data_IF_746101160782
#
_entry.id   IF_746101160782
#
_cell.length_a   1.000
_cell.length_b   1.000
_cell.length_c   1.000
_cell.angle_alpha   90.00
_cell.angle_beta   90.00
_cell.angle_gamma   90.00
#
_symmetry.space_group_name_H-M   'P 1'
#
loop_
_entity.id
_entity.type
_entity.pdbx_description
1 polymer ?
#
# COMPACT_ATOMS: atom_id res chain seq x y z
N UNK A 1 4.55 -15.91 -17.17
CA UNK A 1 5.82 -16.00 -16.31
C UNK A 1 5.92 -15.59 -15.45
N UNK A 2 6.57 -15.49 -14.10
CA UNK A 2 6.77 -14.77 -13.08
C UNK A 2 8.50 -14.57 -12.92
N UNK A 3 8.36 -13.42 -12.88
CA UNK A 3 9.92 -12.92 -12.91
C UNK A 3 10.24 -11.68 -11.88
N UNK A 4 10.62 -11.74 -11.03
CA UNK A 4 11.09 -10.50 -9.68
C UNK A 4 12.45 -10.14 -9.76
N UNK A 5 12.75 -8.54 -9.75
CA UNK A 5 13.94 -8.16 -9.67
C UNK A 5 14.10 -6.36 -8.96
N UNK A 6 15.29 -6.60 -8.52
CA UNK A 6 15.71 -5.66 -7.05
C UNK A 6 16.18 -4.64 -7.47
N UNK A 7 15.65 -3.70 -6.72
CA UNK A 7 15.93 -2.50 -7.59
C UNK A 7 16.88 -1.89 -6.76
N UNK A 8 18.30 -1.19 -6.83
CA UNK A 8 18.92 -0.63 -6.18
C UNK A 8 18.99 0.88 -6.71
N UNK A 9 19.46 1.46 -5.78
CA UNK A 9 19.85 3.32 -5.38
C UNK A 9 21.07 3.68 -4.36
N UNK A 10 21.95 4.34 -4.75
CA UNK A 10 23.50 4.30 -3.67
C UNK A 10 22.76 5.44 -3.07
N UNK A 11 22.16 6.07 -3.48
CA UNK A 11 21.12 7.14 -2.20
C UNK A 11 20.43 6.62 -1.32
N UNK A 12 20.54 7.25 -0.14
CA UNK A 12 19.97 6.32 0.92
C UNK A 12 18.73 8.14 1.54
N UNK A 13 17.65 7.78 2.26
CA UNK A 13 17.29 8.78 2.85
C UNK A 13 17.75 9.27 4.05
N UNK A 14 18.13 11.14 4.19
CA UNK A 14 19.04 10.94 5.13
C UNK A 14 18.85 10.78 6.73
N UNK A 15 17.28 10.90 6.67
CA UNK A 15 16.27 11.47 7.96
C UNK A 15 16.51 9.69 8.57
N UNK A 16 16.60 9.49 9.87
CA UNK A 16 16.14 7.88 10.19
C UNK A 16 14.43 7.78 10.03
N UNK A 17 14.51 6.41 9.90
CA UNK A 17 13.00 6.32 9.33
C UNK A 17 12.45 4.33 10.35
N UNK A 18 11.01 5.13 10.62
CA UNK A 18 10.95 3.55 11.67
C UNK A 18 9.16 3.69 10.54
N UNK A 19 9.19 1.91 10.25
CA UNK A 19 8.15 1.56 9.61
C UNK A 19 7.06 1.02 10.84
N UNK A 20 5.60 1.46 10.08
CA UNK A 20 4.52 1.23 11.12
C UNK A 20 4.25 0.14 12.09
N UNK A 21 4.61 -0.59 11.34
CA UNK A 21 4.29 -2.09 12.36
C UNK A 21 5.21 -2.44 12.45
N UNK A 22 6.68 -2.20 12.82
CA UNK A 22 7.58 -2.05 13.59
C UNK A 22 7.15 -1.25 14.90
N UNK A 23 7.05 0.23 14.67
CA UNK A 23 6.72 1.21 15.73
C UNK A 23 5.08 0.42 16.25
N UNK A 24 4.51 0.19 16.15
CA UNK A 24 3.01 -0.33 16.64
C UNK A 24 4.01 -1.57 17.54
N UNK A 25 4.04 -2.81 16.97
CA UNK A 25 4.97 -3.65 17.84
C UNK A 25 5.87 -3.35 18.93
N UNK A 26 6.73 -2.26 18.75
CA UNK A 26 7.88 -1.71 19.94
C UNK A 26 6.79 -0.78 21.00
N UNK A 27 6.11 -0.59 20.38
CA UNK A 27 4.87 0.65 21.17
C UNK A 27 5.72 2.20 20.94
N UNK A 28 6.20 2.24 20.27
CA UNK A 28 6.61 3.73 19.78
C UNK A 28 5.78 4.35 19.06
N UNK A 29 4.70 4.02 18.38
CA UNK A 29 4.01 4.47 17.63
C UNK A 29 2.10 3.61 18.17
N UNK A 30 1.33 4.65 18.09
CA UNK A 30 -0.14 4.82 19.06
C UNK A 30 -1.14 4.89 17.69
N UNK A 31 -2.02 4.06 17.33
CA UNK A 31 -3.07 4.33 15.80
C UNK A 31 -4.33 4.29 16.68
N UNK A 32 -5.19 5.21 16.82
CA UNK A 32 -6.46 5.35 17.42
C UNK A 32 -7.48 6.14 16.64
N UNK A 33 -8.95 5.41 17.18
CA UNK A 33 -9.85 6.34 16.26
C UNK A 33 -9.61 8.18 16.56
N UNK A 34 -10.32 9.20 16.13
CA UNK A 34 -10.18 10.22 16.35
C UNK A 34 -11.60 10.41 17.49
N UNK A 35 -11.74 9.69 17.75
CA UNK A 35 -13.01 10.05 18.85
C UNK A 35 -13.86 8.89 19.26
N UNK A 36 -14.55 8.69 20.69
CA UNK A 36 -15.13 7.81 20.99
C UNK A 36 -16.17 7.79 19.70
N UNK A 37 -16.97 8.43 19.24
CA UNK A 37 -17.80 7.94 18.22
C UNK A 37 -17.08 7.66 16.70
N UNK A 38 -15.55 7.42 16.63
CA UNK A 38 -15.17 7.52 15.28
C UNK A 38 -15.25 7.91 14.06
N UNK A 39 -14.19 7.51 13.00
CA UNK A 39 -14.45 8.12 11.83
C UNK A 39 -14.19 6.89 11.01
N UNK A 40 -14.68 6.93 9.76
CA UNK A 40 -14.88 5.36 9.29
C UNK A 40 -13.48 5.84 8.06
N UNK A 41 -12.73 7.25 7.80
CA UNK A 41 -11.98 7.40 7.10
C UNK A 41 -11.23 8.30 7.45
N UNK A 42 -10.76 8.40 8.56
CA UNK A 42 -9.78 8.84 9.51
C UNK A 42 -9.11 8.16 10.70
N UNK A 43 -7.97 8.12 10.99
CA UNK A 43 -7.26 7.57 12.64
C UNK A 43 -6.53 8.63 12.58
N UNK A 44 -6.14 8.73 14.27
CA UNK A 44 -4.96 9.48 14.62
C UNK A 44 -4.34 8.63 14.55
N UNK A 45 -3.27 9.10 14.11
CA UNK A 45 -1.39 8.29 14.55
C UNK A 45 -0.47 9.07 15.10
N UNK A 46 0.07 8.83 16.36
CA UNK A 46 0.86 9.04 17.73
C UNK A 46 2.44 8.40 17.08
N UNK A 47 3.06 9.39 16.81
CA UNK A 47 4.48 9.07 16.62
C UNK A 47 5.20 9.65 18.02
N UNK A 48 5.63 8.82 18.73
CA UNK A 48 6.35 8.65 20.25
C UNK A 48 7.65 8.54 19.70
N UNK A 49 8.20 8.22 18.68
CA UNK A 49 9.39 7.83 18.88
C UNK A 49 10.17 9.26 18.10
N UNK A 50 11.82 8.96 18.11
CA UNK A 50 12.78 9.62 17.80
C UNK A 50 12.81 9.98 16.60
N UNK A 51 12.18 9.05 15.74
CA UNK A 51 12.37 8.87 13.99
C UNK A 51 11.08 8.94 13.49
N UNK A 52 11.64 9.37 11.78
CA UNK A 52 9.99 9.62 11.08
C UNK A 52 9.32 8.14 11.00
N UNK A 53 8.23 8.53 10.91
CA UNK A 53 7.56 7.28 10.67
C UNK A 53 6.85 7.30 9.37
N UNK A 54 7.50 5.89 8.31
CA UNK A 54 6.44 5.63 7.13
C UNK A 54 5.59 5.12 7.38
N UNK A 55 4.51 5.38 6.89
CA UNK A 55 3.64 4.89 6.72
C UNK A 55 3.59 4.27 5.15
N UNK A 56 3.23 3.18 4.81
CA UNK A 56 3.21 2.92 3.31
C UNK A 56 1.10 2.67 2.76
N UNK A 57 1.08 2.88 1.87
CA UNK A 57 -0.17 2.92 1.28
C UNK A 57 -0.35 1.31 0.60
N UNK A 58 -1.79 1.08 1.03
CA UNK A 58 -2.11 -0.38 1.28
C UNK A 58 -1.77 -1.30 2.82
N UNK A 59 -1.16 -0.21 3.57
CA UNK A 59 -0.88 -0.91 5.12
C UNK A 59 -2.20 -1.31 5.47
N UNK A 60 -2.55 -2.53 5.96
CA UNK A 60 -3.58 -2.99 6.78
C UNK A 60 -3.17 -2.82 8.45
N UNK A 61 -4.48 -2.40 9.13
CA UNK A 61 -4.78 -2.19 10.71
C UNK A 61 -5.86 -2.68 11.33
N UNK A 62 -5.51 -3.70 11.87
CA UNK A 62 -6.76 -4.27 12.24
C UNK A 62 -6.53 -4.10 14.04
N UNK A 63 -8.32 -3.96 14.11
CA UNK A 63 -8.34 -3.50 15.68
C UNK A 63 -9.73 -2.85 15.97
N UNK A 64 -9.96 -1.80 16.53
CA UNK A 64 -11.35 -0.77 17.14
C UNK A 64 -12.64 -1.16 16.72
N UNK A 65 -12.66 -0.42 16.04
CA UNK A 65 -14.38 -0.51 15.94
C UNK A 65 -14.85 -1.45 14.14
N UNK A 66 -13.21 -1.15 13.13
CA UNK A 66 -13.41 -2.13 11.99
C UNK A 66 -12.15 -1.71 11.11
N UNK A 67 -11.55 -3.02 10.43
CA UNK A 67 -10.60 -2.86 10.22
C UNK A 67 -9.90 -1.56 8.92
N UNK A 68 -9.10 -1.07 8.73
CA UNK A 68 -8.26 -0.10 8.50
C UNK A 68 -7.57 -0.15 7.33
N UNK A 69 -7.41 0.48 5.72
CA UNK A 69 -6.07 0.06 5.02
C UNK A 69 -6.06 1.89 4.97
N UNK A 70 -4.93 1.77 4.76
CA UNK A 70 -3.48 3.03 4.54
C UNK A 70 -3.99 3.56 3.03
N UNK A 71 -4.37 4.86 2.34
CA UNK A 71 -4.88 4.98 1.04
C UNK A 71 -3.70 5.79 0.29
N UNK A 72 -3.00 6.45 1.15
CA UNK A 72 -1.04 6.94 0.37
C UNK A 72 0.02 6.57 1.10
N UNK A 73 1.28 6.94 0.85
CA UNK A 73 2.42 6.73 1.17
C UNK A 73 2.74 7.91 1.87
N UNK A 74 3.05 7.98 3.50
CA UNK A 74 2.62 9.40 4.32
C UNK A 74 4.10 9.33 5.30
N UNK A 75 5.03 10.28 5.33
CA UNK A 75 6.37 10.63 6.43
C UNK A 75 5.51 11.35 7.85
N UNK A 76 5.02 10.87 8.80
CA UNK A 76 5.48 11.68 9.45
C UNK A 76 6.20 12.06 10.81
N UNK A 77 6.32 12.89 11.31
CA UNK A 77 7.74 13.75 11.98
C UNK A 77 7.58 13.17 13.70
N UNK A 78 8.64 13.19 14.18
CA UNK A 78 8.80 12.52 15.28
C UNK A 78 8.30 13.34 16.62
N UNK A 79 7.77 12.35 17.38
CA UNK A 79 6.87 13.33 18.58
C UNK A 79 5.98 14.25 18.39
N UNK A 80 4.65 13.50 17.13
CA UNK A 80 3.89 14.07 16.18
C UNK A 80 2.24 13.26 16.47
N UNK A 81 1.33 14.25 16.44
CA UNK A 81 -0.10 13.28 16.20
C UNK A 81 -0.14 13.89 14.92
N UNK A 82 -0.87 12.76 14.42
CA UNK A 82 -1.57 13.06 12.65
C UNK A 82 -2.60 12.27 12.28
N UNK A 83 -3.59 13.25 11.98
CA UNK A 83 -5.27 12.19 11.19
C UNK A 83 -5.02 12.18 9.91
N UNK A 84 -4.83 11.03 9.71
CA UNK A 84 -4.43 10.42 8.56
C UNK A 84 -5.49 9.97 7.90
N UNK A 85 -5.35 9.63 6.47
CA UNK A 85 -6.72 9.10 5.35
C UNK A 85 -7.18 7.56 5.27
N UNK A 86 -7.80 7.36 5.61
CA UNK A 86 -7.66 5.50 5.42
C UNK A 86 -8.97 5.17 5.22
N UNK A 87 -9.20 4.03 4.97
CA UNK A 87 -10.54 3.17 3.94
C UNK A 87 -11.26 1.77 5.05
N UNK A 88 -12.23 1.95 5.14
CA UNK A 88 -12.72 0.69 6.01
C UNK A 88 -12.67 -0.69 4.88
N UNK A 89 -11.98 -1.83 5.44
CA UNK A 89 -11.92 -2.79 4.79
C UNK A 89 -13.01 -3.86 5.34
N UNK A 90 -13.78 -3.36 5.95
CA UNK A 90 -15.03 -4.30 6.97
C UNK A 90 -15.83 -3.96 7.23
N UNK A 91 -17.40 -4.21 6.40
CA UNK A 91 -18.27 -3.40 6.27
C UNK A 91 -19.51 -3.78 7.17
N UNK A 92 -19.39 -4.89 8.04
CA UNK A 92 -20.56 -5.24 8.76
C UNK A 92 -20.31 -5.11 10.01
N UNK A 93 -19.22 -4.67 10.77
CA UNK A 93 -18.81 -4.72 12.15
C UNK A 93 -18.29 -2.71 12.51
N UNK A 94 -19.47 -2.33 13.75
CA UNK A 94 -19.18 -1.33 14.44
C UNK A 94 -19.31 -1.65 15.81
N UNK A 95 -18.61 -2.68 15.97
CA UNK A 95 -18.59 -2.89 17.38
C UNK A 95 -16.63 -2.82 17.65
N UNK A 96 -16.40 -2.51 18.75
CA UNK A 96 -14.85 -2.79 19.66
C UNK A 96 -14.61 -3.92 19.63
N UNK A 97 -13.71 -4.16 18.60
CA UNK A 97 -13.05 -5.79 19.30
C UNK A 97 -11.83 -5.70 19.57
N UNK A 98 -11.13 -4.90 19.78
CA UNK A 98 -9.78 -4.68 20.45
C UNK A 98 -9.26 -2.85 20.67
N UNK A 99 -8.97 -2.69 21.95
CA UNK A 99 -8.04 -1.28 21.98
C UNK A 99 -6.87 -1.12 21.36
N UNK A 100 -6.49 -0.04 20.28
CA UNK A 100 -5.68 0.20 19.26
C UNK A 100 -5.84 -0.82 18.38
N UNK A 101 -4.87 -0.32 17.67
CA UNK A 101 -4.80 -1.08 16.48
C UNK A 101 -3.45 -1.64 16.30
N UNK A 102 -3.13 -3.18 15.35
CA UNK A 102 -2.28 -3.68 15.47
C UNK A 102 -2.20 -3.28 13.74
N UNK A 103 -1.30 -4.19 13.04
CA UNK A 103 -0.77 -4.35 12.05
C UNK A 103 -0.70 -5.82 11.52
N UNK A 104 -1.22 -6.39 10.63
CA UNK A 104 -1.20 -7.97 10.47
C UNK A 104 0.25 -8.18 9.18
N UNK A 105 0.30 -9.30 9.40
CA UNK A 105 1.88 -9.64 8.72
C UNK A 105 1.43 -10.00 7.14
N UNK A 106 0.50 -9.39 6.80
CA UNK A 106 0.41 -9.01 5.15
C UNK A 106 -0.06 -7.63 4.95
N UNK A 107 -0.23 -6.94 3.79
CA UNK A 107 -0.95 -6.07 3.33
C UNK A 107 -1.96 -6.06 2.10
N UNK A 108 -2.94 -4.93 2.24
CA UNK A 108 -4.00 -5.28 0.95
C UNK A 108 -3.26 -5.56 -0.11
N UNK A 109 -4.60 -6.66 -0.86
CA UNK A 109 -4.36 -7.22 -2.03
C UNK A 109 -3.97 -6.09 -3.40
N UNK A 110 -3.01 -6.33 -4.22
CA UNK A 110 -2.84 -5.36 -5.70
C UNK A 110 -4.27 -4.47 -6.07
N UNK A 111 -4.84 -5.16 -6.33
CA UNK A 111 -6.32 -4.92 -6.58
C UNK A 111 -7.03 -3.61 -5.83
N UNK A 112 -7.11 -3.55 -4.53
CA UNK A 112 -7.00 -3.05 -3.70
C UNK A 112 -6.14 -1.66 -3.74
N UNK A 113 -4.99 -1.71 -3.39
CA UNK A 113 -4.20 -0.77 -3.82
C UNK A 113 -4.04 -0.24 -4.92
N UNK A 114 -4.57 -1.28 -6.34
CA UNK A 114 -4.80 0.26 -7.38
C UNK A 114 -5.96 0.51 -7.72
N UNK A 115 -7.06 0.18 -6.97
CA UNK A 115 -8.47 0.74 -6.48
C UNK A 115 -8.35 2.26 -6.20
N UNK A 116 -7.02 2.41 -4.98
CA UNK A 116 -7.22 3.71 -4.27
C UNK A 116 -6.05 4.39 -5.15
N UNK A 117 -5.15 4.43 -5.84
CA UNK A 117 -4.18 4.63 -7.15
C UNK A 117 -5.42 5.47 -7.81
N UNK A 118 -6.67 4.68 -8.49
CA UNK A 118 -7.32 5.03 -9.45
C UNK A 118 -7.86 6.11 -8.79
N UNK A 119 -8.48 5.59 -7.76
CA UNK A 119 -10.22 6.97 -7.31
C UNK A 119 -9.20 8.08 -6.77
N UNK A 120 -7.78 7.89 -5.50
CA UNK A 120 -7.26 9.33 -5.25
C UNK A 120 -6.64 10.52 -6.77
N UNK A 121 -6.04 9.36 -7.56
CA UNK A 121 -6.22 10.29 -8.53
C UNK A 121 -7.44 10.99 -9.12
N UNK A 122 -7.98 10.53 -8.96
CA UNK A 122 -9.31 11.33 -9.92
C UNK A 122 -9.77 12.48 -9.19
N UNK A 123 -10.03 12.15 -7.84
CA UNK A 123 -10.21 13.44 -7.00
C UNK A 123 -9.78 14.52 -6.92
N UNK A 124 -8.45 14.43 -8.00
CA UNK A 124 -7.27 15.86 -7.86
C UNK A 124 -7.21 16.83 -6.92
N UNK A 125 -7.81 16.17 -5.72
CA UNK A 125 -7.33 16.81 -4.12
C UNK A 125 -7.68 16.07 -2.94
N UNK A 126 -6.95 16.04 -2.52
CA UNK A 126 -7.53 15.07 -1.07
C UNK A 126 -7.10 13.57 -1.25
N UNK A 127 -7.16 12.68 -0.49
CA UNK A 127 -7.01 11.47 -0.01
C UNK A 127 -7.95 10.61 0.71
N UNK A 128 -8.99 10.88 0.25
CA UNK A 128 -10.08 10.19 0.40
C UNK A 128 -10.64 9.03 -0.32
N UNK A 129 -10.38 7.48 -0.25
CA UNK A 129 -11.10 6.81 -0.88
C UNK A 129 -12.44 6.86 -1.28
N UNK A 130 -13.09 6.17 -2.50
CA UNK A 130 -14.16 5.84 -2.29
C UNK A 130 -14.57 4.56 -1.78
N UNK A 131 -15.04 4.68 -0.17
CA UNK A 131 -14.97 3.88 0.50
C UNK A 131 -15.95 2.72 -0.61
N UNK A 132 -17.38 3.07 -1.16
CA UNK A 132 -17.79 1.73 -2.06
C UNK A 132 -17.14 0.71 -2.79
N UNK A 133 -16.26 1.71 -3.52
CA UNK A 133 -15.22 0.98 -3.71
C UNK A 133 -14.05 0.17 -3.89
N UNK A 134 -13.75 0.26 -2.75
CA UNK A 134 -13.03 -0.62 -1.80
C UNK A 134 -13.71 -1.80 -1.27
N UNK A 135 -14.98 -1.89 -0.70
CA UNK A 135 -16.15 -2.58 -0.28
C UNK A 135 -16.29 -3.72 -1.38
N UNK A 136 -16.69 -2.90 -3.06
CA UNK A 136 -16.57 -3.61 -4.33
C UNK A 136 -15.43 -4.70 -4.30
N UNK A 137 -14.47 -3.88 -3.93
CA UNK A 137 -13.04 -5.23 -4.14
C UNK A 137 -13.10 -5.86 -3.27
N UNK A 138 -13.44 -5.62 -2.01
CA UNK A 138 -13.28 -6.78 -1.33
C UNK A 138 -15.01 -7.76 -1.20
N UNK A 139 -15.66 -7.38 -1.94
CA UNK A 139 -16.81 -8.13 -2.43
C UNK A 139 -16.33 -9.38 -3.65
N UNK A 140 -15.52 -8.79 -4.54
CA UNK A 140 -15.26 -9.20 -5.86
C UNK A 140 -13.79 -10.11 -5.42
N UNK A 141 -13.20 -10.28 -4.63
CA UNK A 141 -11.98 -10.83 -4.17
C UNK A 141 -12.70 -12.42 -3.18
N UNK A 142 -13.81 -11.86 -2.37
CA UNK A 142 -14.58 -13.00 -1.93
C UNK A 142 -14.91 -14.07 -2.36
N UNK A 143 -15.67 -13.54 -3.74
CA UNK A 143 -16.43 -13.85 -4.58
C UNK A 143 -15.42 -14.65 -5.42
N UNK A 144 -14.46 -14.34 -5.89
CA UNK A 144 -13.33 -15.07 -6.31
C UNK A 144 -13.02 -16.31 -5.74
N UNK A 145 -12.87 -16.32 -4.45
CA UNK A 145 -12.55 -17.39 -3.43
C UNK A 145 -13.25 -18.45 -2.85
N UNK A 146 -14.68 -18.00 -3.85
CA UNK A 146 -16.28 -18.60 -3.58
C UNK A 146 -16.50 -18.55 -1.67
N UNK A 147 -15.98 -17.27 -0.83
CA UNK A 147 -15.78 -16.90 0.38
C UNK A 147 -17.12 -15.88 1.37
N UNK A 148 -17.83 -16.52 2.03
CA UNK A 148 -19.15 -15.87 2.47
C UNK A 148 -18.44 -15.68 4.17
N UNK A 149 -18.40 -14.06 4.30
CA UNK A 149 -18.54 -13.82 6.02
C UNK A 149 -19.73 -12.80 6.43
N UNK A 150 -19.86 -13.00 7.91
CA UNK A 150 -21.30 -12.06 8.37
C UNK A 150 -21.08 -10.54 8.33
N UNK A 151 -19.80 -10.62 8.15
CA UNK A 151 -19.24 -8.83 8.22
C UNK A 151 -18.09 -8.00 6.87
N UNK A 152 -18.16 -9.03 5.91
CA UNK A 152 -17.27 -8.60 4.66
C UNK A 152 -15.81 -7.97 5.30
N UNK A 153 -15.54 -8.72 5.96
CA UNK A 153 -13.89 -8.56 6.64
C UNK A 153 -12.83 -9.33 5.81
N UNK A 154 -12.30 -8.38 5.12
CA UNK A 154 -11.09 -8.73 4.21
C UNK A 154 -10.30 -9.59 4.84
N UNK A 155 -9.61 -9.14 5.79
CA UNK A 155 -8.52 -10.16 6.71
C UNK A 155 -9.17 -11.74 6.65
N UNK A 156 -10.35 -11.72 6.84
CA UNK A 156 -11.18 -13.12 7.25
C UNK A 156 -11.05 -14.02 6.02
N UNK A 157 -10.94 -12.70 4.70
CA UNK A 157 -11.44 -13.44 3.45
C UNK A 157 -9.45 -13.79 3.20
N UNK A 158 -8.81 -12.66 3.03
CA UNK A 158 -7.54 -13.27 3.04
C UNK A 158 -7.13 -14.17 3.94
N UNK A 159 -6.89 -14.53 4.82
CA UNK A 159 -6.44 -15.96 5.79
C UNK A 159 -7.30 -17.02 5.45
N UNK A 160 -8.09 -17.19 5.03
CA UNK A 160 -8.53 -18.36 4.28
C UNK A 160 -8.76 -18.62 3.28
N UNK A 161 -8.15 -17.80 2.09
CA UNK A 161 -7.76 -18.16 0.94
C UNK A 161 -6.73 -18.91 0.68
N UNK A 162 -6.86 -19.70 -0.41
CA UNK A 162 -5.95 -20.82 -1.20
C UNK A 162 -4.66 -20.35 -1.18
N UNK A 163 -4.79 -18.72 -2.01
CA UNK A 163 -3.77 -18.25 -2.30
C UNK A 163 -2.92 -18.55 -3.68
N UNK A 164 -4.11 -19.25 -4.07
CA UNK A 164 -3.42 -19.87 -5.90
C UNK A 164 -3.33 -18.73 -7.25
N UNK A 165 -3.78 -17.05 -6.66
CA UNK A 165 -3.61 -16.29 -7.29
C UNK A 165 -2.75 -15.38 -7.12
N UNK A 166 -2.32 -15.34 -6.12
CA UNK A 166 -1.17 -14.39 -5.63
C UNK A 166 0.50 -15.09 -6.17
N UNK A 167 1.21 -14.48 -6.22
CA UNK A 167 2.39 -14.20 -6.78
C UNK A 167 3.26 -15.21 -5.87
N UNK A 168 3.44 -14.66 -4.20
CA UNK A 168 4.00 -14.80 -3.16
C UNK A 168 3.46 -15.10 -2.36
N UNK A 169 2.91 -16.51 -1.77
CA UNK A 169 1.84 -16.81 -0.86
C UNK A 169 2.81 -16.81 0.33
N UNK A 170 3.86 -16.67 0.91
CA UNK A 170 4.44 -16.40 2.11
C UNK A 170 5.33 -15.02 2.27
N UNK A 171 5.12 -13.87 1.02
CA UNK A 171 6.03 -12.83 1.00
C UNK A 171 7.54 -13.39 0.70
N UNK A 172 8.29 -12.25 0.17
CA UNK A 172 9.45 -12.43 -0.04
C UNK A 172 10.25 -11.27 1.16
N UNK A 173 11.13 -12.14 2.04
CA UNK A 173 12.32 -11.33 2.95
C UNK A 173 14.20 -11.05 2.20
N UNK A 174 13.95 -9.95 1.95
CA UNK A 174 15.41 -9.73 1.20
C UNK A 174 15.86 -8.32 1.61
N UNK A 175 17.17 -8.28 1.48
CA UNK A 175 17.36 -7.14 1.73
C UNK A 175 17.39 -6.36 0.03
N UNK A 176 16.47 -5.08 0.54
CA UNK A 176 16.15 -4.17 -1.15
C UNK A 176 15.47 -2.62 -0.92
N UNK A 177 15.68 -1.76 -2.00
CA UNK A 177 15.47 -0.55 -1.69
C UNK A 177 13.97 -0.61 -2.66
N UNK A 178 13.72 -1.72 -3.44
CA UNK A 178 12.67 -2.33 -4.14
C UNK A 178 12.49 -2.84 -4.99
N UNK A 179 10.93 -3.37 -5.33
CA UNK A 179 11.40 -4.83 -6.08
C UNK A 179 10.46 -4.44 -7.10
N UNK A 180 10.93 -4.96 -8.33
CA UNK A 180 9.71 -4.93 -9.49
C UNK A 180 9.25 -6.46 -9.73
N UNK A 181 8.42 -6.42 -10.13
CA UNK A 181 7.68 -7.76 -10.57
C UNK A 181 7.08 -7.73 -11.81
N UNK A 182 6.89 -8.92 -12.43
CA UNK A 182 6.26 -9.08 -13.70
C UNK A 182 5.59 -10.67 -13.20
N UNK A 183 4.24 -10.08 -14.02
CA UNK A 183 3.68 -11.78 -13.26
C UNK A 183 2.63 -12.20 -14.20
N UNK A 184 2.41 -12.75 -15.43
CA UNK A 184 2.06 -12.70 -16.78
C UNK A 184 1.63 -11.11 -16.85
N UNK A 185 -0.07 -11.12 -16.93
CA UNK A 185 -0.27 -9.50 -17.46
C UNK A 185 0.01 -8.56 -16.97
N UNK A 186 0.18 -9.06 -15.33
CA UNK A 186 0.36 -8.28 -13.97
C UNK A 186 2.19 -7.46 -14.17
N UNK A 187 2.12 -6.02 -13.67
CA UNK A 187 3.45 -5.36 -13.52
C UNK A 187 3.39 -4.68 -11.91
N UNK A 188 3.85 -4.70 -10.71
CA UNK A 188 3.92 -4.14 -9.54
C UNK A 188 5.47 -3.83 -9.62
N UNK A 189 5.66 -2.36 -9.14
CA UNK A 189 6.85 -1.72 -8.70
C UNK A 189 6.48 -1.04 -7.54
N UNK A 190 7.43 -1.71 -6.39
CA UNK A 190 7.40 -1.01 -5.16
C UNK A 190 8.78 -0.70 -4.71
N UNK A 191 9.16 0.96 -4.11
CA UNK A 191 10.17 1.07 -3.90
C UNK A 191 9.90 2.06 -2.62
N UNK A 192 11.06 2.06 -2.00
CA UNK A 192 11.18 2.85 -0.86
C UNK A 192 12.58 3.00 -0.41
N UNK A 193 13.12 4.51 -0.06
CA UNK A 193 14.65 4.83 -0.60
C UNK A 193 15.15 4.39 0.83
N UNK A 194 14.99 3.55 1.54
CA UNK A 194 15.62 3.11 2.80
C UNK A 194 15.47 1.31 2.83
N UNK A 195 16.76 1.11 2.75
CA UNK A 195 16.31 -0.62 2.99
C UNK A 195 16.15 -1.57 3.86
N UNK A 196 16.43 -0.96 4.96
CA UNK A 196 15.72 -1.62 6.60
C UNK A 196 14.49 -1.52 6.29
N UNK A 197 13.81 -0.33 5.77
CA UNK A 197 11.98 0.06 6.18
C UNK A 197 11.73 -0.75 5.02
N UNK A 198 12.37 -0.87 3.85
CA UNK A 198 12.15 -1.67 2.78
C UNK A 198 11.71 -2.57 2.96
N UNK A 199 12.45 -3.82 3.39
CA UNK A 199 12.68 -5.09 4.13
C UNK A 199 11.52 -5.86 4.35
N UNK A 200 11.03 -4.57 6.07
CA UNK A 200 9.98 -4.97 6.70
C UNK A 200 8.49 -4.95 5.72
N UNK A 201 8.51 -4.04 4.70
CA UNK A 201 7.00 -3.62 3.70
C UNK A 201 7.35 -4.71 2.87
N UNK A 202 8.58 -5.34 2.52
CA UNK A 202 8.30 -6.17 1.03
C UNK A 202 7.64 -7.15 1.47
N UNK A 203 7.44 -8.22 2.57
CA UNK A 203 7.22 -9.26 2.97
C UNK A 203 5.30 -9.04 2.96
N UNK A 204 5.02 -8.06 3.37
CA UNK A 204 3.74 -7.61 3.62
C UNK A 204 3.31 -7.14 2.38
N UNK A 205 3.95 -6.50 1.45
CA UNK A 205 3.03 -6.02 0.30
C UNK A 205 3.25 -6.59 -1.02
N UNK A 206 4.51 -7.84 -1.11
CA UNK A 206 4.60 -8.93 -1.74
C UNK A 206 3.81 -10.33 -1.63
N UNK A 207 2.94 -10.62 -0.06
CA UNK A 207 1.71 -11.34 -0.13
C UNK A 207 0.23 -10.77 -0.61
N UNK A 208 0.12 -9.50 -0.70
CA UNK A 208 -0.44 -8.99 -1.73
C UNK A 208 -0.55 -8.79 -3.17
N UNK A 209 0.05 -9.50 -3.64
CA UNK A 209 0.61 -9.24 -5.66
C UNK A 209 -0.03 -10.19 -5.76
N UNK A 210 -1.58 -10.16 -6.48
CA UNK A 210 -2.04 -11.12 -7.33
C UNK A 210 -1.47 -11.18 -9.31
N UNK A 211 -1.95 -12.54 -9.06
CA UNK A 211 -2.05 -12.70 -10.85
C UNK A 211 -2.92 -13.62 -11.29
N UNK A 212 -3.23 -13.74 -12.91
CA UNK A 212 -3.95 -14.64 -13.09
C UNK A 212 -3.02 -15.03 -14.57
N UNK A 213 -2.87 -16.33 -14.12
CA UNK A 213 -2.17 -17.61 -14.67
C UNK A 213 -2.97 -17.92 -16.24
N UNK A 214 -2.15 -18.00 -17.55
CA UNK A 214 -2.27 -17.41 -18.32
C UNK A 214 -1.45 -18.36 -19.72
N UNK A 215 -2.25 -19.43 -20.42
CA UNK A 215 -1.28 -20.31 -21.07
C UNK A 215 -0.72 -19.49 -22.55
N UNK A 216 0.13 -20.04 -23.47
CA UNK A 216 0.73 -19.49 -24.32
C UNK A 216 0.85 -18.05 -24.54
N UNK A 217 1.59 -17.37 -23.35
CA UNK A 217 1.84 -16.13 -23.23
C UNK A 217 3.74 -16.33 -23.50
N UNK A 218 3.81 -16.18 -24.73
CA UNK A 218 5.77 -16.15 -24.63
C UNK A 218 5.90 -14.81 -24.42
N UNK A 219 6.56 -14.58 -23.33
CA UNK A 219 7.18 -12.75 -22.98
C UNK A 219 8.40 -12.48 -23.90
N UNK A 220 8.34 -11.83 -24.44
CA UNK A 220 9.18 -11.16 -25.22
C UNK A 220 10.16 -10.00 -24.08
N UNK A 221 12.12 -10.85 -24.28
CA UNK A 221 12.59 -10.17 -22.82
C UNK A 221 13.06 -8.90 -22.75
N UNK A 222 12.15 -7.93 -22.25
CA UNK A 222 12.67 -6.65 -21.87
C UNK A 222 13.52 -6.59 -21.29
N UNK A 223 14.88 -5.96 -20.73
CA UNK A 223 15.14 -5.53 -19.44
C UNK A 223 14.09 -4.59 -18.56
N UNK A 224 14.42 -5.10 -16.83
CA UNK A 224 13.29 -4.92 -16.36
C UNK A 224 13.76 -2.52 -16.21
N UNK A 225 14.84 -2.17 -16.50
CA UNK A 225 15.07 -0.85 -16.87
C UNK A 225 14.46 -0.49 -17.79
N UNK A 226 14.49 -0.60 -19.16
CA UNK A 226 14.12 -0.29 -20.50
C UNK A 226 12.23 -0.35 -20.31
N UNK A 227 11.69 -1.51 -19.30
CA UNK A 227 10.61 -1.31 -19.41
C UNK A 227 9.66 -0.28 -17.89
N UNK A 228 10.62 -0.30 -17.21
CA UNK A 228 10.24 0.74 -16.25
C UNK A 228 10.53 2.35 -17.18
N UNK A 229 11.78 2.65 -17.92
CA UNK A 229 12.04 4.30 -18.58
C UNK A 229 10.23 3.98 -19.76
N UNK A 230 10.07 2.49 -20.49
CA UNK A 230 8.72 2.44 -21.44
C UNK A 230 7.28 2.80 -20.38
N UNK A 231 7.10 2.91 -19.24
CA UNK A 231 6.05 3.30 -18.62
C UNK A 231 6.32 4.85 -18.19
N UNK A 232 7.32 5.09 -17.75
CA UNK A 232 7.20 6.87 -17.46
C UNK A 232 7.42 7.65 -18.73
N UNK A 233 7.89 6.61 -20.09
CA UNK A 233 7.75 7.70 -21.09
C UNK A 233 6.33 7.25 -22.13
N UNK A 234 5.51 6.31 -21.27
CA UNK A 234 3.93 6.17 -22.31
C UNK A 234 2.96 7.54 -21.95
N UNK A 235 2.07 7.77 -22.57
CA UNK A 235 1.49 8.81 -22.90
C UNK A 235 1.06 8.89 -21.62
N UNK A 236 0.89 10.03 -20.92
CA UNK A 236 0.71 10.54 -19.76
C UNK A 236 -0.30 11.34 -19.65
N UNK A 237 -1.36 11.69 -18.56
CA UNK A 237 -2.25 13.06 -18.37
C UNK A 237 -1.35 13.76 -17.79
N UNK A 238 -1.71 15.23 -16.96
CA UNK A 238 -0.84 16.22 -16.23
C UNK A 238 -0.64 15.40 -15.09
N UNK A 239 0.74 15.43 -14.52
CA UNK A 239 1.42 14.99 -13.54
C UNK A 239 0.62 16.10 -12.20
N UNK A 240 0.03 15.06 -11.48
CA UNK A 240 -1.06 15.63 -10.26
C UNK A 240 0.28 15.36 -8.95
N UNK A 241 0.17 17.20 -8.04
CA UNK A 241 1.55 17.60 -7.30
C UNK A 241 0.90 18.01 -6.04
N UNK A 242 1.18 17.82 -4.99
CA UNK A 242 0.09 18.51 -3.94
C UNK A 242 0.59 18.22 -2.68
N UNK A 243 0.48 18.56 -1.70
CA UNK A 243 1.18 18.53 0.12
C UNK A 243 0.77 17.29 0.93
N UNK A 244 1.20 16.27 0.92
CA UNK A 244 1.24 15.16 1.69
C UNK A 244 0.54 15.66 3.15
N UNK A 245 -0.32 14.76 3.97
CA UNK A 245 -0.85 15.01 4.87
C UNK A 245 -0.21 15.00 5.88
N UNK A 246 1.58 14.28 5.44
CA UNK A 246 2.53 14.15 6.17
C UNK A 246 3.50 15.84 5.72
N UNK A 247 4.93 15.15 5.93
CA UNK A 247 5.84 15.60 5.20
C UNK A 247 6.23 15.90 3.96
N UNK A 248 6.34 16.65 3.12
CA UNK A 248 6.28 16.31 1.59
C UNK A 248 5.05 16.30 0.42
N UNK A 249 5.96 16.40 -0.94
CA UNK A 249 4.91 15.96 -1.65
C UNK A 249 3.89 14.89 -2.09
N UNK A 250 2.91 14.59 -2.15
CA UNK A 250 2.51 13.58 -2.77
C UNK A 250 2.28 13.95 -4.18
N UNK A 251 2.88 13.20 -5.12
CA UNK A 251 2.98 12.74 -6.36
C UNK A 251 2.07 12.07 -7.20
N UNK A 252 0.95 12.38 -7.97
CA UNK A 252 0.51 10.85 -8.55
C UNK A 252 0.04 11.41 -10.33
N UNK A 253 0.63 9.93 -11.01
CA UNK A 253 0.59 10.18 -12.58
C UNK A 253 -0.65 9.14 -13.19
N UNK A 254 -0.75 9.12 -14.02
CA UNK A 254 -2.01 8.79 -14.96
C UNK A 254 -1.11 8.39 -16.48
N UNK A 255 -0.04 6.85 -16.45
CA UNK A 255 -0.15 6.70 -17.68
C UNK A 255 -1.44 6.45 -18.82
N UNK A 256 -1.21 5.84 -20.27
CA UNK A 256 -1.92 4.81 -20.93
C UNK A 256 -2.30 3.81 -20.54
N UNK A 257 -1.46 2.84 -19.32
CA UNK A 257 -0.93 1.42 -18.96
C UNK A 257 -0.85 1.50 -17.51
N UNK A 258 -0.62 2.51 -16.62
CA UNK A 258 -0.60 2.42 -15.25
C UNK A 258 -1.17 3.78 -14.48
N UNK A 259 -1.17 3.40 -13.12
CA UNK A 259 -1.42 4.59 -11.66
C UNK A 259 0.02 4.15 -11.64
N UNK A 260 0.38 5.50 -11.33
CA UNK A 260 1.69 5.73 -10.62
C UNK A 260 1.51 6.70 -9.24
N UNK A 261 2.16 6.34 -8.31
CA UNK A 261 2.05 7.80 -6.38
C UNK A 261 3.82 7.40 -6.24
N UNK A 262 3.92 8.49 -6.23
CA UNK A 262 5.39 8.80 -5.17
C UNK A 262 5.07 9.57 -4.19
N UNK A 263 5.90 9.62 -3.11
CA UNK A 263 6.24 11.02 -2.02
C UNK A 263 7.59 11.07 -2.05
N UNK A 264 7.60 12.53 -2.41
CA UNK A 264 8.83 13.24 -2.38
C UNK A 264 8.74 14.45 -1.16
N UNK A 265 10.16 13.85 -0.87
CA UNK A 265 10.23 14.78 0.71
C UNK A 265 11.97 15.43 0.04
N UNK A 266 11.53 16.90 0.37
CA UNK A 266 12.75 17.61 0.02
C UNK A 266 13.12 17.69 -1.52
N UNK A 267 13.99 16.98 -1.92
CA UNK A 267 14.72 16.63 -3.62
C UNK A 267 14.97 15.24 -3.47
N UNK A 268 13.99 14.71 -2.66
CA UNK A 268 14.68 12.83 -2.84
C UNK A 268 12.74 12.07 -2.73
N UNK A 269 13.11 11.22 -3.57
CA UNK A 269 11.71 10.12 -3.85
C UNK A 269 12.04 9.46 -2.82
N UNK A 270 11.30 9.30 -1.96
CA UNK A 270 11.14 8.91 -0.72
C UNK A 270 10.40 7.24 -0.93
N UNK A 271 9.38 7.42 -1.88
CA UNK A 271 8.83 5.86 -2.21
C UNK A 271 8.08 5.68 -3.22
N UNK A 272 7.89 5.03 -3.94
CA UNK A 272 7.86 5.07 -5.11
C UNK A 272 6.56 4.00 -5.62
N UNK A 273 5.26 3.72 -6.05
CA UNK A 273 4.92 2.31 -6.33
C UNK A 273 3.73 3.04 -7.78
N UNK A 274 4.00 1.47 -8.79
CA UNK A 274 3.22 1.59 -9.61
C UNK A 274 2.34 0.24 -10.00
N UNK A 275 1.18 0.51 -10.54
CA UNK A 275 0.25 -0.81 -10.59
C UNK A 275 -0.42 -0.64 -11.92
N UNK A 276 -0.26 -1.43 -12.80
CA UNK A 276 -1.00 -1.96 -14.26
C UNK A 276 -2.17 -1.56 -13.96
N UNK A 277 -2.95 -0.86 -15.32
CA UNK A 277 -4.67 -0.53 -14.71
C UNK A 277 -5.11 -2.00 -14.90
#
# INVERSE_FOLDING_TARGET
CIKAFKISNPQEFPKPLLELGKGLAEKQVEVVEISDAGSVQDLSVRNKSDKFLLIYEGSLLEGEKQNRVVNATLLLEPNTETIIPVSCVERGRWNRSAQGFSKPSYDSSSKIRRNFKKNILFQKAGFKGMQSEVWEEVDKFAASEAMHNATGDYASYYQNSKKDHFVFKEGLKLPAKGIFVKAYEEDYLDYVNNEEVFTEILERITKGYEMEPKEGLAEETILPKDYFISILSSKHQDIFVQDSVGLGKDIRLETDRHYISALQVEDVFLALSIFKK
#
